data_IF_773359526732
#
_entry.id   IF_773359526732
#
_cell.length_a   1.000
_cell.length_b   1.000
_cell.length_c   1.000
_cell.angle_alpha   90.00
_cell.angle_beta   90.00
_cell.angle_gamma   90.00
#
_symmetry.space_group_name_H-M   'P 1'
#
loop_
_entity.id
_entity.type
_entity.pdbx_description
1 polymer ?
#
# COMPACT_ATOMS: atom_id res chain seq x y z
N UNK A 1 -4.83 24.30 -13.47
CA UNK A 1 -4.54 23.24 -15.17
C UNK A 1 -3.11 22.45 -14.36
N UNK A 2 -2.94 21.02 -14.37
CA UNK A 2 -1.79 20.24 -14.03
C UNK A 2 -0.36 20.57 -13.51
N UNK A 3 -0.78 19.96 -12.16
CA UNK A 3 1.21 19.93 -11.93
C UNK A 3 1.19 18.45 -12.21
N UNK A 4 2.41 18.68 -12.82
CA UNK A 4 3.11 17.46 -13.16
C UNK A 4 4.37 17.90 -12.50
N UNK A 5 4.23 16.87 -11.23
CA UNK A 5 5.40 17.16 -9.73
C UNK A 5 6.07 15.43 -10.73
N UNK A 6 6.68 15.24 -11.29
CA UNK A 6 8.28 14.38 -11.54
C UNK A 6 8.93 14.82 -11.52
N UNK A 7 9.23 15.05 -10.08
CA UNK A 7 10.75 15.77 -9.27
C UNK A 7 11.66 14.35 -9.02
N UNK A 8 12.54 14.39 -9.81
CA UNK A 8 13.60 13.47 -9.79
C UNK A 8 14.83 14.25 -8.38
N UNK A 9 14.14 14.56 -7.47
CA UNK A 9 14.92 14.68 -6.46
C UNK A 9 15.79 13.37 -5.75
N UNK A 10 16.91 13.18 -5.57
CA UNK A 10 17.60 12.18 -4.98
C UNK A 10 17.06 11.44 -3.56
N UNK A 11 16.15 10.57 -3.63
CA UNK A 11 15.24 10.26 -2.53
C UNK A 11 16.29 9.98 -1.29
N UNK A 12 16.04 10.54 -0.32
CA UNK A 12 16.29 9.97 0.98
C UNK A 12 16.60 8.39 1.26
N UNK A 13 17.36 7.45 1.80
CA UNK A 13 17.48 5.79 1.79
C UNK A 13 16.27 5.78 2.69
N UNK A 14 15.31 6.53 3.70
CA UNK A 14 14.23 6.39 4.49
C UNK A 14 12.95 6.08 3.91
N UNK A 15 12.95 6.65 2.25
CA UNK A 15 12.07 6.41 1.48
C UNK A 15 12.04 4.88 0.44
N UNK A 16 12.95 4.50 0.91
CA UNK A 16 13.35 3.49 -0.18
C UNK A 16 12.89 2.10 0.59
N UNK A 17 11.87 2.52 1.48
CA UNK A 17 10.96 1.34 2.39
C UNK A 17 9.60 0.70 1.31
N UNK A 18 10.09 -0.06 1.27
CA UNK A 18 9.32 -1.36 0.01
C UNK A 18 9.76 -1.65 -0.88
N UNK A 19 10.24 -0.78 -1.68
CA UNK A 19 10.78 -1.45 -3.16
C UNK A 19 11.70 -2.07 -3.63
N UNK A 20 12.01 -3.09 -4.55
CA UNK A 20 12.60 -4.11 -4.83
C UNK A 20 13.19 -3.43 -6.38
N UNK A 21 14.71 -3.21 -6.06
CA UNK A 21 15.64 -3.20 -7.04
C UNK A 21 16.11 -4.06 -8.24
N UNK A 22 15.25 -5.43 -7.78
CA UNK A 22 15.02 -6.55 -8.52
C UNK A 22 14.04 -6.26 -9.67
N UNK A 23 12.83 -5.39 -9.60
CA UNK A 23 11.77 -4.90 -10.29
C UNK A 23 12.50 -4.13 -11.78
N UNK A 24 13.21 -3.41 -11.08
CA UNK A 24 14.10 -2.38 -11.95
C UNK A 24 15.11 -3.04 -13.21
N UNK A 25 15.57 -4.34 -12.77
CA UNK A 25 16.34 -5.27 -13.65
C UNK A 25 15.36 -5.86 -14.41
N UNK A 26 14.34 -6.15 -14.09
CA UNK A 26 13.00 -7.38 -14.80
C UNK A 26 12.39 -6.48 -15.60
N UNK A 27 11.89 -5.11 -15.43
CA UNK A 27 11.59 -4.24 -16.70
C UNK A 27 12.71 -3.53 -17.58
N UNK A 28 13.96 -3.29 -17.23
CA UNK A 28 14.94 -3.22 -17.99
C UNK A 28 15.28 -4.48 -18.84
N UNK A 29 15.12 -5.60 -18.71
CA UNK A 29 15.16 -7.06 -19.38
C UNK A 29 14.08 -6.57 -20.67
N UNK A 30 12.87 -6.83 -20.34
CA UNK A 30 11.31 -7.27 -20.42
C UNK A 30 10.57 -5.77 -20.04
N UNK A 31 10.69 -4.90 -20.46
CA UNK A 31 9.23 -3.44 -20.26
C UNK A 31 7.78 -3.59 -20.27
N UNK A 32 7.64 -5.69 -21.04
CA UNK A 32 6.29 -5.76 -21.07
C UNK A 32 6.16 -6.73 -20.01
N UNK A 33 6.60 -7.01 -19.48
CA UNK A 33 6.41 -8.08 -18.29
C UNK A 33 5.43 -7.18 -17.31
N UNK A 34 4.13 -8.22 -16.87
CA UNK A 34 3.21 -7.97 -17.02
C UNK A 34 3.05 -7.54 -14.54
N UNK A 35 3.84 -8.54 -14.80
CA UNK A 35 4.29 -8.85 -13.31
C UNK A 35 5.41 -7.57 -12.69
N UNK A 36 6.09 -7.19 -13.51
CA UNK A 36 7.22 -6.49 -12.68
C UNK A 36 6.96 -4.45 -13.17
N UNK A 37 5.47 -4.51 -13.76
CA UNK A 37 4.85 -3.50 -13.86
C UNK A 37 3.66 -2.93 -12.72
N UNK A 38 3.25 -4.19 -12.26
CA UNK A 38 2.08 -4.52 -11.40
C UNK A 38 3.22 -3.86 -10.24
N UNK A 39 4.12 -4.30 -9.80
CA UNK A 39 5.02 -4.38 -8.59
C UNK A 39 5.82 -3.21 -8.30
N UNK A 40 5.84 -2.66 -9.41
CA UNK A 40 6.29 -1.09 -9.69
C UNK A 40 5.18 -0.28 -9.55
N UNK A 41 3.90 -0.22 -9.97
CA UNK A 41 2.84 0.38 -9.73
C UNK A 41 2.81 0.63 -8.79
N UNK A 42 2.48 -0.51 -7.65
CA UNK A 42 2.26 -0.93 -6.15
C UNK A 42 3.60 0.32 -5.63
N UNK A 43 5.12 0.14 -5.63
CA UNK A 43 6.15 0.95 -5.01
C UNK A 43 5.37 2.12 -5.35
N UNK A 44 5.27 2.74 -6.22
CA UNK A 44 4.89 3.85 -7.05
C UNK A 44 3.72 4.48 -6.52
N UNK A 45 2.33 3.88 -6.30
CA UNK A 45 1.58 4.38 -5.39
C UNK A 45 1.27 4.03 -4.48
N UNK A 46 2.24 3.64 -3.10
CA UNK A 46 2.91 4.21 -2.09
C UNK A 46 2.93 5.54 -1.82
N UNK A 47 2.50 6.19 -0.98
CA UNK A 47 2.77 7.55 -0.93
C UNK A 47 3.44 7.64 0.62
N UNK A 48 4.89 7.56 0.47
CA UNK A 48 6.04 8.04 1.80
C UNK A 48 5.48 8.69 2.31
N UNK A 49 4.61 9.57 1.89
CA UNK A 49 4.52 11.22 2.56
C UNK A 49 3.67 10.43 4.31
N UNK A 50 2.90 9.35 4.38
CA UNK A 50 2.40 9.10 5.83
C UNK A 50 2.78 8.71 6.78
N UNK A 51 3.01 10.28 7.60
CA UNK A 51 3.55 10.16 8.47
C UNK A 51 3.93 8.73 9.18
N UNK A 52 4.81 8.85 10.29
CA UNK A 52 5.77 8.18 10.60
C UNK A 52 4.51 7.42 11.82
N UNK A 53 3.65 5.84 12.06
CA UNK A 53 2.82 5.64 12.15
C UNK A 53 2.35 6.00 13.99
N UNK A 54 2.24 7.14 14.45
CA UNK A 54 1.65 7.73 15.75
C UNK A 54 0.47 7.19 16.46
N UNK A 55 1.17 5.99 16.94
CA UNK A 55 0.68 5.55 17.98
C UNK A 55 -0.14 6.30 18.86
N UNK A 56 -1.81 6.04 18.76
CA UNK A 56 -2.07 7.44 19.71
C UNK A 56 -1.54 7.45 20.89
N UNK A 57 -1.44 8.32 21.36
CA UNK A 57 -0.70 8.78 23.20
C UNK A 57 -1.61 8.68 23.96
N UNK A 58 -2.04 7.94 24.40
CA UNK A 58 -3.25 7.15 25.69
C UNK A 58 -3.20 5.83 25.86
N UNK A 59 -3.30 5.04 24.92
CA UNK A 59 -3.40 3.40 24.67
C UNK A 59 -2.51 2.36 24.76
N UNK A 60 -1.78 1.59 25.14
CA UNK A 60 -0.47 0.37 25.08
C UNK A 60 -1.21 -1.12 24.32
N UNK A 61 -2.45 -0.90 24.75
CA UNK A 61 -3.55 -1.58 24.54
C UNK A 61 -3.86 -1.23 23.06
N UNK A 62 -4.32 -2.63 22.55
CA UNK A 62 -4.94 -2.23 20.84
C UNK A 62 -6.29 -1.91 21.25
N UNK A 63 -7.26 -1.55 20.32
CA UNK A 63 -8.35 -0.50 20.18
C UNK A 63 -8.85 -1.69 20.47
N UNK A 64 -10.09 -1.68 21.24
CA UNK A 64 -11.18 -2.90 21.25
C UNK A 64 -11.60 -3.28 19.87
N UNK A 65 -11.12 -4.50 19.52
CA UNK A 65 -12.25 -4.95 19.17
C UNK A 65 -13.23 -4.94 18.80
N UNK A 66 -14.03 -4.61 17.52
CA UNK A 66 -15.89 -4.46 17.43
C UNK A 66 -16.71 -5.48 17.45
N UNK A 67 -15.65 -6.76 17.71
CA UNK A 67 -16.22 -8.32 18.05
C UNK A 67 -17.00 -8.56 16.25
N UNK A 68 -16.42 -9.57 16.00
CA UNK A 68 -16.79 -10.83 14.63
C UNK A 68 -18.31 -11.08 15.43
N UNK A 69 -19.25 -10.76 14.64
CA UNK A 69 -20.53 -11.17 14.77
C UNK A 69 -21.01 -11.80 13.51
N UNK A 70 -20.97 -13.33 14.17
CA UNK A 70 -21.46 -14.70 13.78
C UNK A 70 -22.21 -14.41 12.86
N UNK A 71 -23.33 -14.21 13.05
CA UNK A 71 -25.26 -14.00 12.84
C UNK A 71 -25.38 -12.74 11.82
N UNK A 72 -24.58 -11.64 12.37
CA UNK A 72 -24.55 -10.32 11.17
C UNK A 72 -23.82 -10.86 9.84
N UNK A 73 -23.00 -11.33 9.58
CA UNK A 73 -21.96 -11.84 8.87
C UNK A 73 -22.40 -13.07 8.04
N UNK A 74 -22.95 -13.87 8.67
CA UNK A 74 -23.93 -15.10 8.27
C UNK A 74 -25.08 -14.47 7.38
N UNK A 75 -25.75 -13.30 7.48
CA UNK A 75 -27.00 -12.76 7.00
C UNK A 75 -26.51 -11.90 5.94
N UNK A 76 -25.07 -10.82 5.85
CA UNK A 76 -24.64 -9.98 4.68
C UNK A 76 -24.13 -11.00 4.02
N UNK A 77 -23.90 -12.17 4.46
CA UNK A 77 -22.99 -13.37 2.65
C UNK A 77 -24.37 -13.72 2.17
N UNK A 78 -25.57 -13.98 2.83
CA UNK A 78 -26.82 -14.75 2.57
C UNK A 78 -26.95 -13.67 1.90
N UNK A 79 -26.97 -11.86 2.09
CA UNK A 79 -27.81 -11.08 0.64
C UNK A 79 -27.47 -10.69 0.07
N UNK A 80 -25.82 -10.77 0.25
CA UNK A 80 -24.76 -10.72 -1.02
C UNK A 80 -24.87 -11.61 -2.32
N UNK A 81 -25.21 -13.14 -1.83
CA UNK A 81 -25.54 -14.30 -2.46
C UNK A 81 -26.84 -14.75 -3.42
N UNK A 82 -27.64 -13.34 -3.12
CA UNK A 82 -28.83 -13.14 -3.92
C UNK A 82 -28.70 -12.18 -4.97
#
# INVERSE_FOLDING_TARGET
MADTGTQDTPRDPRQDAGRDPSIEKRLKRDPFDADAKVDAGSDESMDASDPPAAAAPGSQDPAPSSGYDEEAEAEAERANSQ
#
